data_IF_255721919515
#
_entry.id   IF_255721919515
#
_cell.length_a   1.000
_cell.length_b   1.000
_cell.length_c   1.000
_cell.angle_alpha   90.00
_cell.angle_beta   90.00
_cell.angle_gamma   90.00
#
_symmetry.space_group_name_H-M   'P 1'
#
loop_
_entity.id
_entity.type
_entity.pdbx_description
1 polymer ?
#
# COMPACT_ATOMS: atom_id res chain seq x y z
N UNK A 1 -7.14 26.12 -32.42
CA UNK A 1 -6.31 25.68 -32.12
C UNK A 1 -6.11 25.74 -30.23
N UNK A 2 -6.95 26.35 -29.52
CA UNK A 2 -7.39 27.12 -28.42
C UNK A 2 -7.99 25.87 -27.20
N UNK A 3 -9.26 25.40 -28.42
CA UNK A 3 -10.41 24.21 -27.77
C UNK A 3 -9.47 22.97 -27.91
N UNK A 4 -8.65 23.08 -28.42
CA UNK A 4 -7.86 21.37 -28.83
C UNK A 4 -6.63 21.30 -27.45
N UNK A 5 -6.09 22.39 -27.23
CA UNK A 5 -5.40 22.78 -25.79
C UNK A 5 -6.14 22.33 -24.54
N UNK A 6 -7.30 23.34 -24.27
CA UNK A 6 -8.18 23.08 -23.41
C UNK A 6 -8.95 21.61 -23.48
N UNK A 7 -9.44 21.20 -24.22
CA UNK A 7 -9.80 19.58 -24.19
C UNK A 7 -8.66 18.67 -24.06
N UNK A 8 -7.18 18.70 -24.46
CA UNK A 8 -6.08 18.02 -23.94
C UNK A 8 -6.21 18.23 -22.23
N UNK A 9 -6.04 19.11 -21.85
CA UNK A 9 -5.80 19.81 -20.41
C UNK A 9 -7.16 18.91 -19.33
N UNK A 10 -8.15 18.84 -19.84
CA UNK A 10 -9.71 18.33 -19.19
C UNK A 10 -9.35 17.24 -19.25
N UNK A 11 -8.96 16.27 -20.82
CA UNK A 11 -8.87 14.84 -20.23
C UNK A 11 -7.12 14.58 -19.50
N UNK A 12 -6.51 15.10 -19.41
CA UNK A 12 -5.42 14.74 -18.61
C UNK A 12 -5.43 15.41 -17.03
N UNK A 13 -6.31 16.33 -16.81
CA UNK A 13 -7.10 16.32 -15.59
C UNK A 13 -7.92 15.35 -15.42
N UNK A 14 -8.75 15.07 -16.14
CA UNK A 14 -9.43 13.73 -15.54
C UNK A 14 -8.95 12.40 -15.27
N UNK A 15 -7.84 11.83 -16.20
CA UNK A 15 -6.68 10.87 -15.96
C UNK A 15 -6.21 11.07 -14.60
N UNK A 16 -5.50 12.32 -14.49
CA UNK A 16 -5.40 12.21 -13.05
C UNK A 16 -6.10 12.26 -12.32
N UNK A 17 -7.17 12.24 -12.04
CA UNK A 17 -8.28 12.46 -11.19
C UNK A 17 -8.54 10.95 -10.71
N UNK A 18 -8.11 9.81 -11.78
CA UNK A 18 -8.51 8.50 -11.83
C UNK A 18 -7.11 7.81 -11.50
N UNK A 19 -6.14 8.42 -11.07
CA UNK A 19 -5.05 7.41 -10.54
C UNK A 19 -5.12 7.59 -8.93
N UNK A 20 -5.39 6.44 -8.75
CA UNK A 20 -5.32 5.92 -7.38
C UNK A 20 -3.90 6.26 -6.30
N UNK A 21 -4.00 6.99 -5.49
CA UNK A 21 -2.96 7.04 -4.27
C UNK A 21 -2.18 6.34 -3.99
N UNK A 22 -0.89 5.86 -3.35
CA UNK A 22 -0.92 4.87 -2.30
C UNK A 22 -1.07 5.83 -1.34
N UNK A 23 -1.37 4.55 -0.50
CA UNK A 23 -1.88 4.74 1.32
C UNK A 23 -1.04 5.27 1.87
N UNK A 24 -1.41 5.84 2.51
CA UNK A 24 -0.07 6.69 3.28
C UNK A 24 -0.41 6.18 5.08
N UNK A 25 0.01 6.01 6.19
CA UNK A 25 -0.03 6.10 7.58
C UNK A 25 -0.25 7.35 7.73
N UNK A 26 -1.30 7.68 8.75
CA UNK A 26 -1.48 9.05 9.43
C UNK A 26 -0.14 9.44 10.54
N UNK A 27 -0.03 8.06 11.01
CA UNK A 27 1.11 8.46 11.92
C UNK A 27 2.09 7.22 11.57
N UNK A 28 3.53 8.45 11.87
CA UNK A 28 4.87 7.67 11.35
C UNK A 28 5.08 5.93 12.23
N UNK A 29 5.42 5.19 11.51
CA UNK A 29 5.67 4.14 12.21
C UNK A 29 6.85 2.79 11.43
N UNK A 30 7.52 3.11 12.38
CA UNK A 30 8.46 2.10 12.02
C UNK A 30 8.17 0.43 11.66
N UNK A 31 7.22 0.00 12.37
CA UNK A 31 6.79 -1.75 12.17
C UNK A 31 5.62 -1.69 11.07
N UNK A 32 5.93 -2.31 9.88
CA UNK A 32 5.52 -2.37 8.77
C UNK A 32 4.28 -2.97 8.77
N UNK A 33 3.64 -3.78 10.27
CA UNK A 33 2.90 -4.69 9.70
C UNK A 33 1.58 -3.50 10.25
N UNK A 34 1.72 -2.20 11.01
CA UNK A 34 1.15 -1.53 11.23
C UNK A 34 1.14 0.11 10.75
N UNK A 35 1.68 -0.48 10.05
CA UNK A 35 1.32 0.81 8.36
C UNK A 35 0.78 0.38 7.58
N UNK A 36 -0.04 -0.88 7.78
CA UNK A 36 -1.46 -1.53 6.35
C UNK A 36 -2.84 -1.39 7.45
N UNK A 37 -2.79 -0.98 8.61
CA UNK A 37 -3.74 -1.45 9.92
C UNK A 37 -4.88 -0.62 9.41
N UNK A 38 -5.17 0.78 8.56
CA UNK A 38 -6.18 1.42 8.01
C UNK A 38 -6.60 0.75 6.35
N UNK A 39 -5.70 0.30 6.25
CA UNK A 39 -6.15 -0.62 4.97
C UNK A 39 -6.91 -2.19 5.31
N UNK A 40 -6.41 -2.68 6.54
CA UNK A 40 -6.73 -3.67 6.62
C UNK A 40 -8.41 -3.67 7.40
N UNK A 41 -8.63 -2.68 7.95
CA UNK A 41 -9.97 -2.42 8.98
C UNK A 41 -11.08 -2.20 7.79
N UNK A 42 -10.26 -1.33 6.59
CA UNK A 42 -11.01 -1.27 5.24
C UNK A 42 -12.05 -2.32 4.29
N UNK A 43 -10.65 -3.23 4.54
CA UNK A 43 -10.87 -4.58 3.97
C UNK A 43 -12.06 -5.59 4.48
N UNK A 44 -11.79 -5.22 5.86
CA UNK A 44 -12.34 -6.30 7.03
C UNK A 44 -14.19 -5.30 6.77
N UNK A 45 -14.00 -4.34 6.87
CA UNK A 45 -15.36 -4.07 6.66
C UNK A 45 -16.48 -3.89 5.56
N UNK A 46 -15.77 -3.73 4.05
CA UNK A 46 -15.94 -4.94 2.92
C UNK A 46 -16.32 -6.03 2.86
N UNK A 47 -15.99 -6.47 3.74
CA UNK A 47 -16.34 -7.90 3.43
C UNK A 47 -17.71 -8.61 4.66
N UNK A 48 -17.84 -7.45 5.73
CA UNK A 48 -18.77 -7.16 6.54
C UNK A 48 -20.05 -6.69 6.16
N UNK A 49 -19.87 -5.54 4.91
CA UNK A 49 -20.99 -5.09 4.38
C UNK A 49 -21.68 -5.78 3.40
N UNK A 50 -20.95 -6.49 2.93
CA UNK A 50 -21.19 -7.40 1.63
C UNK A 50 -21.73 -8.70 2.45
N UNK A 51 -21.51 -8.66 3.67
CA UNK A 51 -21.89 -10.20 4.65
C UNK A 51 -21.46 -11.91 4.44
N UNK A 52 -20.09 -11.62 3.89
CA UNK A 52 -19.20 -12.49 3.24
C UNK A 52 -19.16 -12.90 4.93
N UNK A 53 -18.66 -14.52 5.15
CA UNK A 53 -18.08 -14.66 6.58
C UNK A 53 -15.86 -14.86 6.04
N UNK A 54 -15.38 -14.59 6.73
CA UNK A 54 -14.44 -14.48 7.00
C UNK A 54 -13.95 -15.61 7.37
N UNK A 55 -12.95 -16.54 7.00
CA UNK A 55 -12.68 -17.82 7.04
C UNK A 55 -11.08 -17.68 7.82
N UNK A 56 -10.30 -17.27 6.95
CA UNK A 56 -8.63 -17.05 7.49
C UNK A 56 -8.17 -15.88 6.95
N UNK A 57 -7.64 -15.37 7.10
CA UNK A 57 -6.55 -14.24 6.74
C UNK A 57 -4.92 -14.72 7.24
N UNK A 58 -4.27 -14.88 5.98
CA UNK A 58 -2.60 -15.05 5.87
C UNK A 58 -2.27 -13.94 4.92
N UNK A 59 -1.15 -13.41 5.54
CA UNK A 59 -0.22 -12.18 4.88
C UNK A 59 1.19 -12.64 4.81
N UNK A 60 1.62 -11.96 4.25
CA UNK A 60 3.11 -11.74 3.81
C UNK A 60 3.39 -10.54 3.51
N UNK A 61 4.56 -9.94 4.76
CA UNK A 61 4.84 -8.41 4.77
C UNK A 61 6.01 -8.34 4.03
N UNK A 62 6.48 -7.11 2.92
CA UNK A 62 8.10 -7.10 2.55
C UNK A 62 8.45 -8.56 1.32
N UNK A 63 7.35 -9.15 0.65
CA UNK A 63 8.16 -10.15 0.41
C UNK A 63 9.43 -10.23 -0.84
N UNK A 64 10.32 -10.76 -1.22
CA UNK A 64 11.54 -10.89 -1.69
C UNK A 64 11.63 -10.52 -3.20
N UNK A 65 10.55 -11.36 -3.44
CA UNK A 65 10.17 -11.63 -4.64
C UNK A 65 8.88 -10.62 -5.43
N UNK A 66 8.51 -9.54 -4.53
CA UNK A 66 7.76 -8.61 -4.90
C UNK A 66 8.49 -7.57 -5.81
N UNK A 67 7.61 -7.07 -7.16
CA UNK A 67 8.49 -6.14 -7.68
C UNK A 67 9.11 -4.90 -7.19
N UNK A 68 7.49 -4.49 -6.49
CA UNK A 68 7.78 -2.96 -6.03
C UNK A 68 8.81 -2.80 -4.88
N UNK A 69 8.91 -3.48 -4.40
CA UNK A 69 9.22 -3.77 -2.85
C UNK A 69 10.78 -4.31 -3.16
N UNK A 70 11.19 -4.77 -3.92
CA UNK A 70 13.20 -5.19 -4.81
C UNK A 70 13.25 -3.95 -5.43
N UNK A 71 12.62 -2.74 -6.04
CA UNK A 71 12.95 -1.39 -6.83
C UNK A 71 13.07 -0.62 -5.41
N UNK A 72 11.65 -0.25 -4.97
CA UNK A 72 11.59 0.40 -3.91
C UNK A 72 11.70 0.31 -2.53
N UNK A 73 12.77 -0.52 -1.70
CA UNK A 73 12.20 -0.68 -0.49
C UNK A 73 12.45 0.27 0.34
N UNK A 74 12.99 1.60 0.56
CA UNK A 74 12.95 2.38 1.40
C UNK A 74 12.20 3.37 0.94
N UNK A 75 11.44 3.09 -0.22
CA UNK A 75 9.78 3.91 -0.37
C UNK A 75 8.56 3.74 0.27
N UNK A 76 8.24 1.99 -0.07
CA UNK A 76 7.35 1.57 -0.09
C UNK A 76 7.35 0.39 1.08
N UNK A 77 6.36 0.00 2.04
CA UNK A 77 5.72 -1.22 2.34
C UNK A 77 4.92 -2.31 1.67
N UNK A 78 5.26 -3.51 0.97
CA UNK A 78 4.02 -4.51 0.35
C UNK A 78 3.76 -5.14 0.97
N UNK A 79 2.54 -5.88 1.10
CA UNK A 79 1.71 -6.45 2.06
C UNK A 79 0.74 -7.57 0.96
N UNK A 80 1.24 -8.67 0.84
CA UNK A 80 0.49 -9.81 0.36
C UNK A 80 0.05 -10.43 1.17
N UNK A 81 -1.65 -10.36 0.90
CA UNK A 81 -3.00 -10.71 1.85
C UNK A 81 -3.90 -11.81 1.09
N UNK A 82 -4.10 -13.09 1.44
CA UNK A 82 -4.76 -13.86 1.00
C UNK A 82 -6.35 -13.91 2.14
N UNK A 83 -7.23 -14.03 1.41
CA UNK A 83 -8.65 -13.94 2.46
C UNK A 83 -8.90 -15.25 2.05
N UNK A 84 -9.50 -15.43 2.81
CA UNK A 84 -10.62 -17.37 2.39
C UNK A 84 -11.98 -16.57 3.23
N UNK A 85 -13.22 -16.43 2.26
CA UNK A 85 -14.57 -16.02 2.20
C UNK A 85 -15.39 -17.43 2.15
N UNK A 86 -16.44 -17.41 2.54
CA UNK A 86 -17.59 -18.18 2.29
C UNK A 86 -19.04 -17.08 2.50
N UNK A 87 -19.36 -17.43 1.05
CA UNK A 87 -20.90 -16.52 1.01
C UNK A 87 -21.54 -17.31 -0.13
N UNK A 88 -22.40 -16.28 -1.02
CA UNK A 88 -23.00 -16.11 -2.65
C UNK A 88 -22.26 -15.78 -3.04
N UNK A 89 -21.95 -16.24 -4.29
CA UNK A 89 -21.69 -15.26 -5.92
C UNK A 89 -21.71 -13.99 -5.75
N UNK A 90 -23.23 -13.23 -5.45
CA UNK A 90 -23.51 -12.14 -5.80
C UNK A 90 -22.71 -11.33 -4.32
N UNK A 91 -23.02 -11.71 -2.86
CA UNK A 91 -21.72 -11.13 -1.76
C UNK A 91 -20.53 -11.06 -2.42
N UNK A 92 -19.99 -12.27 -2.96
CA UNK A 92 -18.30 -11.68 -3.73
C UNK A 92 -18.42 -10.66 -4.81
N UNK A 93 -19.04 -11.25 -5.35
CA UNK A 93 -18.98 -9.93 -6.07
C UNK A 93 -19.11 -8.50 -6.35
N UNK A 94 -20.21 -8.01 -5.17
CA UNK A 94 -20.10 -7.00 -4.14
C UNK A 94 -18.75 -6.75 -3.32
N UNK A 95 -17.94 -7.65 -2.86
CA UNK A 95 -16.64 -7.26 -2.50
C UNK A 95 -15.89 -6.78 -3.17
N UNK A 96 -15.98 -7.60 -4.84
CA UNK A 96 -15.01 -7.42 -5.37
C UNK A 96 -14.90 -5.81 -6.57
N UNK A 97 -16.48 -5.72 -6.14
CA UNK A 97 -16.68 -4.18 -6.95
C UNK A 97 -16.02 -3.19 -5.91
N UNK A 98 -16.54 -3.60 -4.63
CA UNK A 98 -16.15 -2.43 -3.54
C UNK A 98 -14.36 -2.43 -3.69
N UNK A 99 -13.88 -3.20 -3.73
CA UNK A 99 -12.45 -3.41 -4.13
C UNK A 99 -11.69 -2.61 -5.06
N UNK A 100 -12.72 -3.08 -6.16
CA UNK A 100 -12.43 -1.86 -7.37
C UNK A 100 -12.42 -0.53 -7.85
N UNK A 101 -13.37 -0.11 -6.26
CA UNK A 101 -13.82 1.73 -6.20
C UNK A 101 -12.90 2.11 -4.91
N UNK A 102 -11.88 1.05 -4.37
CA UNK A 102 -10.99 1.23 -2.90
C UNK A 102 -10.04 2.78 -3.67
N UNK A 103 -10.30 3.73 -2.48
CA UNK A 103 -9.70 5.11 -2.93
C UNK A 103 -8.14 4.72 -3.41
N UNK A 104 -7.40 3.77 -2.40
CA UNK A 104 -5.94 3.47 -2.71
C UNK A 104 -5.74 2.52 -3.73
N UNK A 105 -4.27 2.94 -4.03
CA UNK A 105 -3.86 1.56 -4.76
C UNK A 105 -3.24 0.02 -3.84
N UNK A 106 -4.70 -0.28 -4.93
CA UNK A 106 -3.99 -2.46 -4.46
C UNK A 106 -3.87 -3.18 -5.80
N UNK A 107 -3.48 -4.35 -5.70
CA UNK A 107 -3.47 -5.27 -6.89
C UNK A 107 -4.30 -6.39 -6.18
N UNK A 108 -5.63 -6.74 -6.89
CA UNK A 108 -6.22 -7.87 -6.61
C UNK A 108 -5.65 -8.99 -7.78
N UNK A 109 -4.95 -9.68 -7.23
CA UNK A 109 -4.14 -11.01 -8.32
C UNK A 109 -4.78 -11.42 -8.56
N UNK A 110 -5.90 -12.24 -7.59
CA UNK A 110 -6.11 -13.53 -7.82
C UNK A 110 -7.48 -13.76 -7.10
N UNK A 111 -8.77 -14.59 -7.81
CA UNK A 111 -9.62 -14.85 -6.84
C UNK A 111 -10.16 -16.09 -7.59
N UNK A 112 -9.92 -17.04 -7.01
CA UNK A 112 -10.45 -18.53 -6.60
C UNK A 112 -11.61 -18.74 -6.14
N UNK A 113 -12.92 -19.62 -7.05
CA UNK A 113 -13.92 -19.75 -6.47
C UNK A 113 -14.41 -21.12 -6.49
N UNK A 114 -15.06 -22.19 -5.58
CA UNK A 114 -15.14 -23.53 -5.22
C UNK A 114 -16.41 -23.29 -4.71
N UNK A 115 -16.85 -24.54 -4.90
CA UNK A 115 -18.17 -25.05 -4.52
C UNK A 115 -17.82 -24.89 -2.69
N UNK A 116 -19.17 -24.69 -2.18
CA UNK A 116 -19.18 -25.22 -0.46
C UNK A 116 -19.79 -26.35 -0.16
N UNK A 117 -19.02 -27.45 -0.10
CA UNK A 117 -19.32 -28.88 0.10
C UNK A 117 -20.42 -28.83 1.23
N UNK A 118 -20.45 -28.15 1.98
CA UNK A 118 -21.73 -28.54 2.90
C UNK A 118 -23.17 -27.45 2.61
N UNK A 119 -23.22 -27.06 1.50
CA UNK A 119 -24.04 -26.42 1.32
C UNK A 119 -24.08 -25.91 -0.74
N UNK A 120 -24.95 -26.21 -1.42
CA UNK A 120 -25.12 -25.86 -2.77
C UNK A 120 -25.11 -24.21 -3.17
N UNK A 121 -25.74 -23.41 -1.96
CA UNK A 121 -26.10 -22.32 -2.54
C UNK A 121 -24.40 -20.96 -2.27
N UNK A 122 -23.40 -21.65 -1.19
CA UNK A 122 -22.79 -20.77 -0.93
C UNK A 122 -21.69 -21.32 -1.82
N UNK A 123 -20.32 -20.78 -1.99
CA UNK A 123 -18.98 -20.92 -2.42
C UNK A 123 -17.79 -20.47 -1.24
N UNK A 124 -16.76 -21.11 -1.55
CA UNK A 124 -15.39 -20.55 -0.71
C UNK A 124 -14.64 -19.80 -2.17
N UNK A 125 -14.58 -18.49 -1.40
CA UNK A 125 -13.17 -17.80 -2.37
C UNK A 125 -11.97 -17.52 -1.73
N UNK A 126 -11.10 -17.80 -2.54
CA UNK A 126 -10.23 -16.98 -1.59
C UNK A 126 -9.02 -16.07 -2.98
N UNK A 127 -8.70 -15.26 -2.39
CA UNK A 127 -8.42 -13.81 -3.41
C UNK A 127 -7.48 -13.39 -2.55
N UNK A 128 -6.78 -13.18 -3.28
CA UNK A 128 -4.89 -12.72 -3.20
C UNK A 128 -5.08 -11.34 -3.91
N UNK A 129 -4.60 -10.32 -2.43
CA UNK A 129 -4.92 -9.01 -2.70
C UNK A 129 -2.87 -8.65 -2.73
N UNK A 130 -2.54 -7.74 -3.25
CA UNK A 130 -1.57 -6.93 -2.97
C UNK A 130 -1.69 -5.39 -2.16
N UNK A 131 -1.35 -4.53 -1.08
CA UNK A 131 -1.27 -3.79 -0.37
C UNK A 131 -0.52 -3.06 -0.28
N UNK A 132 -0.21 -1.83 -0.75
CA UNK A 132 1.11 -0.88 -0.93
C UNK A 132 1.04 0.03 0.16
N UNK A 133 1.65 0.44 1.17
CA UNK A 133 2.21 1.57 1.73
C UNK A 133 3.16 2.42 1.86
N UNK A 134 3.23 3.74 2.00
CA UNK A 134 4.19 4.60 1.60
C UNK A 134 4.95 4.67 2.88
N UNK A 135 5.90 4.49 2.85
CA UNK A 135 7.14 4.59 4.09
C UNK A 135 7.39 6.28 4.33
N UNK A 136 6.90 6.68 5.71
CA UNK A 136 7.48 8.12 6.00
C UNK A 136 8.89 8.21 6.07
N UNK A 137 9.31 9.12 5.16
CA UNK A 137 10.86 9.76 5.92
C UNK A 137 10.73 10.08 6.69
N UNK A 138 11.54 9.66 7.77
CA UNK A 138 12.30 10.64 9.22
C UNK A 138 12.67 11.77 8.71
N UNK A 139 12.30 12.90 9.31
CA UNK A 139 12.70 14.35 8.83
C UNK A 139 14.08 14.66 9.18
N UNK A 140 15.31 13.20 9.65
CA UNK A 140 16.11 13.15 10.07
C UNK A 140 17.41 12.60 8.75
N UNK A 141 16.64 12.44 8.07
CA UNK A 141 17.50 12.05 6.66
C UNK A 141 17.75 12.76 5.60
N UNK A 142 17.38 14.36 6.11
CA UNK A 142 17.45 15.26 5.24
C UNK A 142 18.27 16.37 6.11
N UNK A 143 19.11 16.22 7.39
CA UNK A 143 20.29 16.80 8.04
C UNK A 143 21.55 16.27 7.62
N UNK A 144 21.56 15.78 6.58
CA UNK A 144 22.84 14.67 6.57
C UNK A 144 23.80 14.92 5.52
N UNK A 145 24.17 16.52 5.45
CA UNK A 145 24.87 16.80 4.20
C UNK A 145 24.92 18.71 3.89
N UNK A 146 25.72 18.88 4.84
CA UNK A 146 27.22 20.05 4.68
C UNK A 146 28.12 19.91 5.50
N UNK A 147 29.28 19.43 4.72
CA UNK A 147 30.51 19.52 5.48
C UNK A 147 30.94 20.45 5.95
N UNK A 148 30.87 21.10 7.34
CA UNK A 148 31.42 21.97 7.71
C UNK A 148 33.26 21.89 7.24
N UNK A 149 34.14 22.65 6.68
CA UNK A 149 35.81 23.26 6.53
C UNK A 149 36.10 23.08 7.55
N UNK A 150 36.95 22.20 7.95
CA UNK A 150 38.17 22.41 8.92
C UNK A 150 38.93 23.27 8.88
N UNK A 151 38.86 24.19 9.76
CA UNK A 151 39.45 25.22 10.17
C UNK A 151 40.98 24.66 10.83
N UNK A 152 42.09 24.62 10.28
CA UNK A 152 43.01 24.53 10.51
C UNK A 152 43.35 25.58 11.13
N UNK A 153 43.84 25.67 12.58
CA UNK A 153 44.52 26.55 13.82
C UNK A 153 45.56 25.92 14.50
N UNK A 154 46.83 26.28 13.78
CA UNK A 154 47.86 26.82 14.17
C UNK A 154 48.50 26.40 16.06
N UNK A 155 49.54 25.40 15.75
CA UNK A 155 50.23 25.62 17.14
C UNK A 155 50.85 27.02 17.63
N UNK A 156 51.42 27.17 18.63
CA UNK A 156 52.78 28.02 18.71
C UNK A 156 53.82 26.98 19.78
N UNK A 157 54.64 26.85 19.49
CA UNK A 157 55.81 26.16 19.98
C UNK A 157 56.42 27.20 21.62
N UNK A 158 56.66 27.31 21.84
CA UNK A 158 57.76 28.07 23.04
C UNK A 158 57.74 27.06 23.77
N UNK A 159 58.85 26.93 24.45
CA UNK A 159 60.28 27.67 24.53
C UNK A 159 60.42 27.89 25.86
N UNK A 160 61.54 27.25 26.76
CA UNK A 160 61.99 27.93 27.33
C UNK A 160 62.18 27.25 29.02
N UNK A 161 63.73 26.74 28.96
CA UNK A 161 64.75 26.37 29.81
C UNK A 161 64.19 25.63 31.07
#
# INVERSE_FOLDING_TARGET
>A
KLKDYEDANKRLMDKQSNIKKVFQPKTATEDSIASFGGMFEDIIDYVKINNLMLRSVQYQINPADDIIYGKFPTLYNVCNVQLMLVGTYVQLEGLVRDLTVYPYFINLSEVRINPYEKDDQYIIATINITLYSKKQQSAASVMGGDGAPGAAGGAPAGGGM
#
